data_IF_302750087897
#
_entry.id   IF_302750087897
#
_cell.length_a   1.000
_cell.length_b   1.000
_cell.length_c   1.000
_cell.angle_alpha   90.00
_cell.angle_beta   90.00
_cell.angle_gamma   90.00
#
_symmetry.space_group_name_H-M   'P 1'
#
loop_
_entity.id
_entity.type
_entity.pdbx_description
1 polymer ?
#
# COMPACT_ATOMS: atom_id res chain seq x y z
N UNK A 1 83.39 -53.21 -73.70
CA UNK A 1 82.08 -53.04 -73.84
C UNK A 1 81.97 -51.97 -72.43
N UNK A 2 82.38 -50.50 -72.64
CA UNK A 2 81.95 -49.21 -71.81
C UNK A 2 81.59 -48.83 -72.60
N UNK A 3 80.35 -48.41 -72.85
CA UNK A 3 79.64 -47.32 -74.06
C UNK A 3 78.00 -46.70 -73.92
N UNK A 4 77.57 -47.08 -73.34
CA UNK A 4 76.06 -46.90 -72.80
C UNK A 4 75.59 -46.44 -71.93
N UNK A 5 75.86 -46.14 -70.77
CA UNK A 5 76.00 -45.58 -69.45
C UNK A 5 75.92 -44.11 -69.62
N UNK A 6 76.80 -43.13 -69.78
CA UNK A 6 77.12 -42.10 -70.25
C UNK A 6 75.74 -40.77 -70.86
N UNK A 7 75.14 -41.99 -72.07
CA UNK A 7 73.98 -41.14 -73.00
C UNK A 7 73.25 -41.18 -71.88
N UNK A 8 72.46 -42.45 -71.25
CA UNK A 8 71.16 -42.85 -70.76
C UNK A 8 71.15 -41.33 -69.42
N UNK A 9 72.41 -41.15 -68.94
CA UNK A 9 72.28 -40.53 -67.65
C UNK A 9 71.31 -38.89 -68.39
N UNK A 10 72.60 -38.61 -68.88
CA UNK A 10 72.22 -37.08 -69.43
C UNK A 10 70.83 -36.54 -70.30
N UNK A 11 70.52 -38.32 -70.88
CA UNK A 11 69.07 -38.39 -71.57
C UNK A 11 68.04 -38.11 -70.78
N UNK A 12 68.25 -38.65 -69.05
CA UNK A 12 67.61 -38.53 -68.10
C UNK A 12 67.54 -37.15 -67.45
N UNK A 13 68.49 -36.73 -66.97
CA UNK A 13 68.69 -35.72 -65.87
C UNK A 13 68.09 -34.26 -67.12
N UNK A 14 68.54 -34.12 -67.94
CA UNK A 14 68.17 -32.75 -68.80
C UNK A 14 66.81 -32.66 -68.85
N UNK A 15 65.83 -33.53 -69.10
CA UNK A 15 64.29 -33.46 -68.88
C UNK A 15 63.84 -33.18 -66.96
N UNK A 16 64.42 -33.92 -66.02
CA UNK A 16 64.16 -34.04 -64.92
C UNK A 16 64.56 -32.58 -64.97
N UNK A 17 65.97 -32.36 -64.81
CA UNK A 17 66.21 -30.41 -64.44
C UNK A 17 65.14 -29.57 -64.77
N UNK A 18 64.72 -29.50 -66.13
CA UNK A 18 63.71 -28.81 -66.81
C UNK A 18 61.92 -28.84 -66.39
N UNK A 19 61.77 -30.15 -66.36
CA UNK A 19 60.42 -30.12 -65.21
C UNK A 19 60.27 -29.65 -64.10
N UNK A 20 61.37 -29.61 -63.31
CA UNK A 20 62.03 -29.28 -62.22
C UNK A 20 62.08 -27.34 -62.06
N UNK A 21 62.99 -26.84 -63.22
CA UNK A 21 62.82 -25.57 -63.25
C UNK A 21 61.47 -24.45 -63.60
N UNK A 22 60.67 -25.76 -64.59
CA UNK A 22 59.60 -25.20 -65.07
C UNK A 22 58.16 -25.32 -63.73
N UNK A 23 58.41 -26.47 -62.59
CA UNK A 23 57.16 -26.09 -61.65
C UNK A 23 58.05 -25.07 -60.66
N UNK A 24 58.94 -25.22 -60.35
CA UNK A 24 59.54 -23.52 -59.50
C UNK A 24 59.13 -22.60 -60.31
N UNK A 25 59.21 -22.31 -61.61
CA UNK A 25 58.68 -20.90 -62.24
C UNK A 25 56.97 -20.70 -62.35
N UNK A 26 56.29 -22.31 -62.63
CA UNK A 26 54.74 -21.80 -62.37
C UNK A 26 54.89 -21.73 -60.64
N UNK A 27 55.44 -22.29 -59.35
CA UNK A 27 55.04 -22.23 -58.40
C UNK A 27 55.75 -20.76 -58.05
N UNK A 28 56.36 -20.31 -58.45
CA UNK A 28 56.49 -19.04 -58.31
C UNK A 28 55.75 -17.73 -58.34
N UNK A 29 55.35 -18.36 -59.77
CA UNK A 29 54.04 -17.56 -60.53
C UNK A 29 52.85 -17.22 -59.93
N UNK A 30 52.50 -18.87 -59.26
CA UNK A 30 51.39 -19.05 -58.81
C UNK A 30 51.14 -18.11 -57.67
N UNK A 31 52.58 -17.66 -56.41
CA UNK A 31 52.90 -17.43 -55.16
C UNK A 31 52.62 -15.61 -55.57
N UNK A 32 53.23 -15.21 -56.77
CA UNK A 32 52.81 -14.34 -56.97
C UNK A 32 51.19 -13.40 -57.73
N UNK A 33 50.95 -14.28 -58.10
CA UNK A 33 49.51 -13.62 -58.01
C UNK A 33 48.75 -14.19 -57.39
N UNK A 34 49.30 -14.65 -56.26
CA UNK A 34 48.29 -15.05 -54.54
C UNK A 34 48.61 -13.67 -53.59
N UNK A 35 49.70 -13.61 -54.06
CA UNK A 35 50.57 -12.11 -53.35
C UNK A 35 50.01 -10.74 -53.77
N UNK A 36 49.36 -11.09 -55.00
CA UNK A 36 48.85 -9.30 -55.99
C UNK A 36 46.88 -9.66 -55.67
N UNK A 37 46.55 -10.60 -55.30
CA UNK A 37 45.23 -10.91 -55.05
C UNK A 37 44.98 -10.00 -53.45
N UNK A 38 45.90 -10.63 -52.69
CA UNK A 38 45.86 -10.35 -51.13
C UNK A 38 45.79 -8.68 -51.27
N UNK A 39 46.86 -8.23 -52.16
CA UNK A 39 46.95 -6.68 -51.71
C UNK A 39 46.22 -5.63 -52.42
N UNK A 40 45.69 -6.45 -53.53
CA UNK A 40 43.79 -6.25 -54.02
C UNK A 40 43.04 -6.10 -53.41
N UNK A 41 42.61 -6.87 -52.67
CA UNK A 41 41.92 -7.40 -51.45
C UNK A 41 42.21 -6.27 -50.31
N UNK A 42 43.45 -6.19 -49.33
CA UNK A 42 43.54 -5.23 -49.04
C UNK A 42 43.57 -3.99 -49.07
N UNK A 43 44.21 -3.24 -50.23
CA UNK A 43 43.87 -1.84 -51.08
C UNK A 43 42.01 -1.55 -51.03
N UNK A 44 41.46 -2.47 -51.57
CA UNK A 44 39.92 -2.49 -51.12
C UNK A 44 39.67 -2.30 -49.90
N UNK A 45 40.05 -3.08 -48.99
CA UNK A 45 39.37 -2.96 -47.59
C UNK A 45 39.82 -1.75 -47.16
N UNK A 46 41.12 -1.09 -47.07
CA UNK A 46 41.62 0.26 -46.81
C UNK A 46 40.89 1.19 -47.30
N UNK A 47 40.38 1.10 -48.67
CA UNK A 47 39.71 2.42 -48.98
C UNK A 47 38.30 2.36 -48.68
N UNK A 48 37.31 1.29 -48.22
CA UNK A 48 36.00 1.26 -47.81
C UNK A 48 36.13 1.81 -46.64
N UNK A 49 37.25 1.63 -45.68
CA UNK A 49 37.55 2.05 -44.31
C UNK A 49 37.98 3.84 -44.50
N UNK A 50 38.72 4.26 -45.43
CA UNK A 50 38.40 5.83 -45.45
C UNK A 50 37.45 6.22 -45.89
N UNK A 51 36.53 5.98 -46.86
CA UNK A 51 35.15 5.95 -47.16
C UNK A 51 34.22 6.00 -46.03
N UNK A 52 33.87 5.33 -45.08
CA UNK A 52 33.65 5.43 -43.45
C UNK A 52 33.89 6.35 -42.34
N UNK A 53 35.29 7.11 -42.98
CA UNK A 53 36.05 7.96 -42.09
C UNK A 53 35.31 9.05 -42.55
N UNK A 54 35.12 9.55 -44.06
CA UNK A 54 34.82 10.85 -44.38
C UNK A 54 33.21 10.96 -44.87
N UNK A 55 32.59 9.72 -44.74
CA UNK A 55 31.54 9.69 -44.35
C UNK A 55 31.05 10.17 -42.73
N UNK A 56 31.74 9.45 -41.85
CA UNK A 56 31.20 9.70 -40.57
C UNK A 56 31.60 11.05 -40.18
N UNK A 57 32.41 11.71 -40.80
CA UNK A 57 33.00 12.99 -40.10
C UNK A 57 31.88 13.99 -40.84
N UNK A 58 31.63 13.82 -42.45
CA UNK A 58 30.15 14.19 -42.40
C UNK A 58 29.09 14.40 -41.80
N UNK A 59 29.22 13.66 -41.64
CA UNK A 59 27.39 13.32 -40.66
C UNK A 59 28.09 13.78 -38.74
N UNK A 60 29.23 14.38 -38.58
CA UNK A 60 29.72 14.73 -37.58
C UNK A 60 29.70 13.98 -36.49
N UNK A 61 30.29 12.39 -36.61
CA UNK A 61 30.08 11.35 -35.89
C UNK A 61 31.28 11.07 -35.22
N UNK A 62 31.91 11.96 -33.95
CA UNK A 62 33.46 11.35 -33.82
C UNK A 62 34.16 10.16 -33.37
N UNK A 63 32.66 9.24 -32.70
CA UNK A 63 32.91 8.28 -32.40
C UNK A 63 33.27 7.09 -33.42
N UNK A 64 32.24 7.12 -34.34
CA UNK A 64 32.37 6.22 -35.72
C UNK A 64 33.38 6.46 -36.47
N UNK A 65 34.03 8.01 -36.75
CA UNK A 65 34.66 8.43 -37.59
C UNK A 65 36.06 7.98 -36.63
N UNK A 66 36.45 7.96 -35.38
CA UNK A 66 37.86 7.86 -34.59
C UNK A 66 38.14 6.13 -34.90
N UNK A 67 36.98 5.33 -34.75
CA UNK A 67 36.99 3.68 -34.57
C UNK A 67 37.34 3.51 -35.92
N UNK A 68 36.70 4.02 -37.07
CA UNK A 68 37.61 3.96 -38.15
C UNK A 68 38.95 3.93 -38.83
N UNK A 69 39.29 4.81 -37.65
CA UNK A 69 40.67 5.74 -37.70
C UNK A 69 41.50 4.56 -37.35
N UNK A 70 41.02 4.03 -35.74
CA UNK A 70 41.85 2.67 -35.12
C UNK A 70 42.03 1.69 -36.16
N UNK A 71 40.84 1.54 -36.85
CA UNK A 71 41.03 0.39 -37.68
C UNK A 71 41.89 0.51 -39.01
N UNK A 72 42.00 1.69 -39.51
CA UNK A 72 42.65 2.10 -40.95
C UNK A 72 44.08 2.12 -39.97
N UNK A 73 44.77 2.22 -38.81
CA UNK A 73 45.71 2.67 -38.25
C UNK A 73 46.34 0.92 -37.82
N UNK A 74 45.33 -0.07 -38.15
CA UNK A 74 45.63 -1.23 -38.40
C UNK A 74 46.52 -2.16 -39.26
N UNK A 75 46.29 -1.57 -40.39
CA UNK A 75 46.17 -1.83 -41.79
C UNK A 75 47.24 -0.97 -42.34
N UNK A 76 47.99 0.49 -41.86
CA UNK A 76 48.85 1.28 -43.10
C UNK A 76 49.93 1.19 -42.26
N UNK A 77 50.85 1.56 -42.94
CA UNK A 77 52.48 1.89 -42.64
C UNK A 77 52.63 2.59 -40.90
N UNK A 78 54.04 2.49 -40.17
CA UNK A 78 53.74 2.46 -39.16
C UNK A 78 53.42 4.67 -38.50
N UNK A 79 53.69 5.12 -39.89
CA UNK A 79 53.67 6.71 -39.31
C UNK A 79 52.42 6.72 -39.69
N UNK A 80 51.18 6.92 -40.83
CA UNK A 80 50.97 7.37 -41.24
C UNK A 80 49.37 6.76 -40.17
N UNK A 81 50.10 5.43 -39.75
CA UNK A 81 48.71 4.94 -38.64
C UNK A 81 49.40 5.75 -37.23
N UNK A 82 50.26 6.35 -36.95
CA UNK A 82 49.95 7.45 -36.08
C UNK A 82 49.27 8.44 -35.95
N UNK A 83 49.78 9.50 -36.79
CA UNK A 83 48.87 9.88 -37.28
C UNK A 83 47.38 10.02 -36.97
N UNK A 84 47.28 8.75 -37.44
CA UNK A 84 45.47 8.62 -37.48
C UNK A 84 44.79 8.14 -36.35
N UNK A 85 45.69 7.36 -35.07
CA UNK A 85 45.64 7.50 -33.63
C UNK A 85 45.64 8.68 -33.24
N UNK A 86 46.37 9.48 -33.57
CA UNK A 86 47.00 10.82 -32.72
C UNK A 86 45.03 11.55 -33.03
N UNK A 87 44.49 11.71 -34.13
CA UNK A 87 43.52 12.28 -34.90
C UNK A 87 42.28 11.57 -33.76
N UNK A 88 42.16 10.31 -34.03
CA UNK A 88 41.36 9.11 -33.24
C UNK A 88 40.74 9.91 -31.86
N UNK A 89 42.42 9.89 -31.25
CA UNK A 89 42.36 9.96 -29.96
C UNK A 89 41.82 12.07 -29.54
N UNK A 90 42.16 12.59 -30.24
CA UNK A 90 41.75 14.11 -30.37
C UNK A 90 40.03 13.69 -30.60
N UNK A 91 39.41 13.31 -31.23
CA UNK A 91 38.10 13.38 -31.83
C UNK A 91 37.42 12.63 -30.54
N UNK A 92 37.56 11.41 -29.59
CA UNK A 92 36.93 10.76 -28.58
C UNK A 92 37.35 10.93 -27.14
N UNK A 93 38.60 12.38 -27.04
CA UNK A 93 38.11 13.18 -26.16
C UNK A 93 37.07 14.12 -26.04
N UNK A 94 37.25 15.12 -27.10
CA UNK A 94 35.85 15.95 -27.11
C UNK A 94 34.62 15.18 -27.58
N UNK A 95 34.23 13.82 -27.88
CA UNK A 95 32.79 12.77 -28.08
C UNK A 95 32.39 12.44 -26.62
N UNK A 96 33.82 12.56 -25.52
CA UNK A 96 32.93 11.72 -24.04
C UNK A 96 32.87 10.15 -23.77
N UNK A 97 33.73 10.01 -24.76
CA UNK A 97 33.20 8.34 -24.70
C UNK A 97 34.99 7.93 -24.14
N UNK A 98 34.36 7.54 -22.44
CA UNK A 98 35.76 7.18 -21.54
C UNK A 98 36.40 5.90 -22.46
N UNK A 99 36.06 4.76 -22.27
CA UNK A 99 35.87 3.77 -22.84
C UNK A 99 36.85 3.43 -24.07
N UNK A 100 36.64 3.94 -25.11
CA UNK A 100 36.69 4.15 -26.44
C UNK A 100 38.49 4.96 -26.71
N UNK A 101 38.04 6.32 -26.05
CA UNK A 101 39.44 6.79 -25.42
C UNK A 101 40.07 6.05 -24.94
N UNK A 102 40.08 5.99 -23.54
CA UNK A 102 41.21 4.50 -23.01
C UNK A 102 42.10 4.01 -23.99
N UNK A 103 40.60 3.21 -24.64
CA UNK A 103 41.38 1.87 -26.16
C UNK A 103 42.71 2.89 -26.45
N UNK A 104 41.80 3.98 -27.36
CA UNK A 104 43.02 4.43 -28.40
C UNK A 104 44.29 5.36 -27.57
N UNK A 105 44.48 5.73 -26.31
CA UNK A 105 45.13 6.50 -25.59
C UNK A 105 46.41 4.94 -25.52
N UNK A 106 45.86 3.91 -24.95
CA UNK A 106 46.96 2.55 -25.01
C UNK A 106 47.27 2.88 -26.33
N UNK A 107 46.72 1.83 -27.89
CA UNK A 107 47.34 2.20 -28.49
C UNK A 107 48.28 3.46 -29.10
N UNK A 108 48.14 4.42 -28.72
CA UNK A 108 49.03 5.55 -28.83
C UNK A 108 50.23 5.32 -28.01
N UNK A 109 49.73 5.31 -26.72
CA UNK A 109 51.13 4.76 -26.01
C UNK A 109 52.28 3.69 -26.59
N UNK A 110 51.22 2.60 -26.64
CA UNK A 110 52.17 1.29 -27.51
C UNK A 110 53.19 1.41 -28.39
N UNK A 111 52.33 2.61 -29.49
CA UNK A 111 53.11 3.12 -30.93
C UNK A 111 54.39 3.65 -30.49
N UNK A 112 54.17 4.84 -29.30
CA UNK A 112 55.68 5.76 -29.11
C UNK A 112 56.23 5.24 -27.92
N UNK A 113 56.00 4.02 -27.40
CA UNK A 113 57.16 2.77 -26.74
C UNK A 113 57.38 2.40 -27.74
N UNK A 114 56.83 1.72 -29.07
CA UNK A 114 57.53 0.76 -29.73
C UNK A 114 58.86 1.83 -31.06
N UNK A 115 58.41 3.63 -30.72
CA UNK A 115 58.96 4.32 -31.68
C UNK A 115 60.49 5.12 -30.80
N UNK A 116 60.07 4.24 -29.41
CA UNK A 116 61.27 4.57 -28.27
C UNK A 116 61.48 6.54 -28.15
N UNK A 117 59.73 6.76 -28.03
CA UNK A 117 59.10 7.90 -27.51
C UNK A 117 59.18 8.02 -26.25
N UNK A 118 59.69 7.63 -25.24
CA UNK A 118 59.29 7.29 -24.14
C UNK A 118 58.50 8.43 -23.18
N UNK A 119 59.01 9.84 -23.35
CA UNK A 119 58.42 11.01 -23.04
C UNK A 119 57.33 11.08 -23.13
N UNK A 120 56.70 11.21 -24.99
CA UNK A 120 55.43 11.20 -24.99
C UNK A 120 54.62 9.53 -24.77
N UNK A 121 55.24 8.30 -24.71
CA UNK A 121 54.48 7.86 -23.80
C UNK A 121 54.21 7.83 -22.73
N UNK A 122 55.33 7.84 -21.32
CA UNK A 122 54.79 8.30 -20.35
C UNK A 122 53.37 9.47 -19.98
N UNK A 123 53.59 10.50 -20.94
CA UNK A 123 52.14 11.29 -21.35
C UNK A 123 50.88 10.71 -21.21
N UNK A 124 51.48 10.03 -22.23
CA UNK A 124 49.79 8.92 -22.27
C UNK A 124 49.70 8.45 -21.31
N UNK A 125 50.32 7.88 -20.57
CA UNK A 125 50.06 6.50 -19.67
C UNK A 125 50.01 7.13 -18.30
N UNK A 126 50.05 8.18 -18.33
CA UNK A 126 49.69 9.58 -17.06
C UNK A 126 47.78 10.00 -17.26
N UNK A 127 47.46 9.74 -18.44
CA UNK A 127 46.26 10.08 -19.48
C UNK A 127 45.69 9.15 -19.00
N UNK A 128 46.13 7.59 -18.97
CA UNK A 128 45.62 6.41 -19.03
C UNK A 128 44.91 5.98 -17.52
N UNK A 129 46.18 6.52 -16.89
CA UNK A 129 45.63 6.41 -15.34
C UNK A 129 44.54 7.72 -14.90
N UNK A 130 44.69 8.23 -15.45
CA UNK A 130 43.66 9.31 -15.16
C UNK A 130 41.65 8.88 -15.41
N UNK A 131 41.84 8.81 -16.31
CA UNK A 131 40.59 8.12 -17.24
C UNK A 131 40.34 7.00 -16.70
N UNK A 132 41.30 6.15 -16.11
CA UNK A 132 41.12 4.38 -15.84
C UNK A 132 40.35 5.12 -14.01
N UNK A 133 41.19 5.63 -13.37
CA UNK A 133 40.00 6.57 -12.06
C UNK A 133 39.03 7.05 -12.08
N UNK A 134 38.83 8.09 -13.05
CA UNK A 134 37.38 8.68 -13.23
C UNK A 134 36.49 7.83 -13.27
N UNK A 135 36.65 6.35 -14.44
CA UNK A 135 35.67 5.56 -14.54
C UNK A 135 35.89 4.42 -13.10
N UNK A 136 37.22 4.17 -12.71
CA UNK A 136 36.49 4.04 -11.23
C UNK A 136 35.81 4.35 -10.25
N UNK A 137 36.32 5.51 -10.21
CA UNK A 137 35.06 6.71 -9.29
C UNK A 137 33.84 6.72 -9.69
N UNK A 138 33.20 6.69 -10.93
CA UNK A 138 32.00 7.23 -11.61
C UNK A 138 31.55 5.65 -11.02
N UNK A 139 32.16 4.21 -11.33
CA UNK A 139 31.48 2.75 -11.19
C UNK A 139 31.35 2.57 -9.73
N UNK A 140 32.32 3.48 -8.64
CA UNK A 140 32.00 3.46 -7.08
C UNK A 140 30.97 3.98 -6.74
N UNK A 141 31.13 5.43 -6.91
CA UNK A 141 29.42 6.24 -6.93
C UNK A 141 27.92 5.60 -7.47
N UNK A 142 28.00 5.01 -8.75
CA UNK A 142 27.03 4.34 -9.23
C UNK A 142 26.74 2.91 -8.29
N UNK A 143 27.95 2.37 -7.54
CA UNK A 143 27.32 1.71 -7.24
C UNK A 143 26.94 1.81 -5.45
N UNK A 144 27.65 2.84 -4.85
CA UNK A 144 26.92 3.19 -3.99
C UNK A 144 25.43 4.06 -4.14
N UNK A 145 25.13 4.91 -5.36
CA UNK A 145 23.45 4.80 -5.71
C UNK A 145 22.52 3.78 -6.02
N UNK A 146 23.26 2.67 -6.03
CA UNK A 146 22.69 1.56 -6.28
C UNK A 146 21.78 0.89 -5.01
N UNK A 147 23.12 0.89 -4.45
CA UNK A 147 23.04 0.45 -2.69
C UNK A 147 22.15 1.06 -1.93
N UNK A 148 22.28 2.60 -2.38
CA UNK A 148 21.41 3.00 -1.64
C UNK A 148 19.66 3.46 -1.99
N UNK A 149 19.55 2.99 -2.72
CA UNK A 149 18.40 2.66 -4.00
C UNK A 149 17.72 1.19 -3.64
N UNK A 150 18.62 0.77 -3.42
CA UNK A 150 18.25 -1.02 -2.63
C UNK A 150 17.59 -1.07 -1.27
N UNK A 151 18.39 -0.46 -0.44
CA UNK A 151 18.21 0.01 1.05
C UNK A 151 16.68 0.60 1.07
N UNK A 152 16.42 1.92 0.36
CA UNK A 152 15.45 2.08 0.79
C UNK A 152 14.14 1.55 -0.07
N UNK A 153 14.50 0.59 -1.03
CA UNK A 153 13.55 0.04 -1.73
C UNK A 153 13.16 -0.97 -0.50
N UNK A 154 14.18 -1.55 0.22
CA UNK A 154 14.24 -3.03 1.13
C UNK A 154 12.99 -2.31 2.22
N UNK A 155 13.31 -1.03 2.97
CA UNK A 155 12.53 -0.15 3.73
C UNK A 155 11.10 0.03 3.34
N UNK A 156 11.15 0.38 2.06
CA UNK A 156 9.61 0.17 1.63
C UNK A 156 8.86 -1.10 1.65
N UNK A 157 9.27 -2.42 1.87
CA UNK A 157 9.31 -3.41 2.01
C UNK A 157 8.79 -4.20 2.97
N UNK A 158 9.53 -3.49 4.25
CA UNK A 158 9.57 -3.67 5.27
C UNK A 158 8.35 -3.66 5.85
N UNK A 159 8.02 -1.81 5.45
CA UNK A 159 6.72 -1.32 5.77
C UNK A 159 5.43 -2.01 5.27
N UNK A 160 5.45 -2.25 3.92
CA UNK A 160 4.07 -2.74 3.01
C UNK A 160 4.07 -4.19 3.82
N UNK A 161 5.17 -4.97 4.00
CA UNK A 161 5.32 -6.46 5.50
C UNK A 161 4.43 -5.58 6.25
N UNK A 162 4.61 -4.74 7.27
CA UNK A 162 4.52 -4.38 8.31
C UNK A 162 2.96 -4.12 8.63
N UNK A 163 2.39 -3.32 7.10
CA UNK A 163 1.13 -2.94 7.16
C UNK A 163 0.77 -3.69 7.14
N UNK A 164 0.71 -5.44 6.12
CA UNK A 164 0.14 -6.45 5.81
C UNK A 164 0.28 -7.43 7.21
N UNK A 165 0.87 -7.06 8.02
CA UNK A 165 0.94 -7.90 9.08
C UNK A 165 -0.02 -7.37 10.32
N UNK A 166 -0.07 -6.30 10.11
CA UNK A 166 -1.21 -5.53 11.16
C UNK A 166 -2.65 -5.45 10.60
N UNK A 167 -2.75 -5.52 8.90
CA UNK A 167 -3.98 -5.55 8.40
C UNK A 167 -4.95 -6.98 8.58
N UNK A 168 -3.88 -8.32 8.61
CA UNK A 168 -3.90 -9.65 9.16
C UNK A 168 -4.42 -9.72 10.54
N UNK A 169 -3.48 -8.99 11.29
CA UNK A 169 -4.14 -9.70 12.91
C UNK A 169 -5.28 -8.39 13.42
N UNK A 170 -5.28 -7.52 12.14
CA UNK A 170 -7.24 -7.21 12.78
C UNK A 170 -7.92 -7.87 11.84
N UNK A 171 -7.73 -8.53 10.73
CA UNK A 171 -8.85 -9.57 10.48
C UNK A 171 -9.06 -10.99 11.19
N UNK A 172 -7.91 -11.23 11.77
CA UNK A 172 -8.01 -12.57 12.62
C UNK A 172 -8.33 -11.94 14.15
N UNK A 173 -8.41 -10.61 14.32
CA UNK A 173 -9.15 -10.53 15.70
C UNK A 173 -10.52 -10.72 15.83
N UNK A 174 -11.05 -9.85 13.85
CA UNK A 174 -12.55 -9.83 14.30
C UNK A 174 -12.78 -11.15 13.74
N UNK A 175 -12.14 -12.33 13.00
CA UNK A 175 -12.62 -13.58 12.86
C UNK A 175 -12.89 -13.91 14.14
N UNK A 176 -11.70 -13.85 15.31
CA UNK A 176 -11.51 -14.17 17.10
C UNK A 176 -13.42 -13.77 17.30
N UNK A 177 -13.48 -12.33 17.65
CA UNK A 177 -14.75 -11.87 18.06
C UNK A 177 -16.04 -12.12 17.50
N UNK A 178 -16.24 -12.28 16.09
CA UNK A 178 -17.04 -13.21 15.56
C UNK A 178 -17.41 -14.57 16.32
N UNK A 179 -16.09 -15.47 16.26
CA UNK A 179 -16.50 -17.21 16.49
C UNK A 179 -16.93 -16.75 18.07
N UNK A 180 -16.57 -15.90 19.14
CA UNK A 180 -17.15 -15.23 20.16
C UNK A 180 -18.39 -14.92 20.49
N UNK A 181 -19.08 -14.00 19.80
CA UNK A 181 -20.13 -13.52 19.55
C UNK A 181 -21.17 -14.66 19.08
N UNK A 182 -21.05 -15.86 18.03
CA UNK A 182 -21.51 -16.87 17.47
C UNK A 182 -21.48 -17.86 18.61
N UNK A 183 -20.59 -17.93 19.25
CA UNK A 183 -20.70 -19.57 20.83
C UNK A 183 -21.66 -18.88 21.88
N UNK A 184 -21.47 -17.27 22.06
CA UNK A 184 -22.93 -16.57 22.44
C UNK A 184 -23.79 -16.61 22.52
N UNK A 185 -24.43 -16.42 21.05
CA UNK A 185 -25.57 -16.53 20.65
C UNK A 185 -26.12 -17.76 20.72
N UNK A 186 -25.53 -19.34 20.37
CA UNK A 186 -25.82 -20.49 20.33
C UNK A 186 -25.88 -20.58 21.56
N UNK A 187 -25.29 -20.67 22.76
CA UNK A 187 -25.57 -21.12 24.11
C UNK A 187 -26.80 -19.88 24.57
N UNK A 188 -26.97 -18.79 23.93
CA UNK A 188 -28.35 -17.60 24.46
C UNK A 188 -29.79 -18.77 23.92
N UNK A 189 -29.29 -19.31 22.78
CA UNK A 189 -30.73 -19.77 22.29
C UNK A 189 -30.29 -21.07 22.65
N UNK A 190 -29.96 -21.98 23.27
CA UNK A 190 -30.22 -22.93 23.93
C UNK A 190 -30.78 -23.09 25.33
N UNK A 191 -29.57 -22.16 26.13
CA UNK A 191 -30.51 -21.59 27.49
C UNK A 191 -32.44 -20.62 27.24
N UNK A 192 -32.47 -20.22 26.30
CA UNK A 192 -33.88 -19.49 26.03
C UNK A 192 -35.04 -20.86 25.76
N UNK A 193 -34.63 -22.05 24.48
CA UNK A 193 -34.82 -23.28 24.77
C UNK A 193 -35.49 -23.66 25.72
N UNK A 194 -34.55 -24.16 26.56
CA UNK A 194 -34.59 -24.94 28.16
C UNK A 194 -35.67 -24.33 29.15
N UNK A 195 -35.26 -22.92 29.12
CA UNK A 195 -36.46 -22.29 29.97
C UNK A 195 -37.89 -22.18 29.46
N UNK A 196 -38.22 -21.96 28.50
CA UNK A 196 -39.42 -22.30 26.75
C UNK A 196 -39.86 -23.47 27.71
N UNK A 197 -39.15 -24.68 27.75
CA UNK A 197 -39.51 -25.81 27.82
C UNK A 197 -39.65 -26.13 29.66
N UNK A 198 -39.06 -25.99 30.04
CA UNK A 198 -39.37 -25.72 31.86
C UNK A 198 -40.86 -24.89 32.33
N UNK A 199 -40.50 -23.48 31.24
CA UNK A 199 -42.23 -23.53 31.35
C UNK A 199 -42.93 -23.79 31.41
N UNK A 200 -43.02 -24.90 29.84
CA UNK A 200 -44.31 -25.60 29.26
C UNK A 200 -44.57 -26.37 30.52
N UNK A 201 -43.31 -26.92 31.09
CA UNK A 201 -43.36 -28.56 32.52
C UNK A 201 -44.10 -27.72 33.58
N UNK A 202 -43.93 -26.66 34.34
CA UNK A 202 -44.62 -25.91 35.03
C UNK A 202 -45.73 -25.63 34.57
N UNK A 203 -46.20 -24.77 33.52
CA UNK A 203 -47.79 -24.61 33.38
C UNK A 203 -48.69 -25.67 33.04
N UNK A 204 -48.04 -27.12 32.34
CA UNK A 204 -49.32 -28.01 32.54
C UNK A 204 -49.13 -28.90 33.72
N UNK A 205 -47.94 -28.68 34.55
CA UNK A 205 -47.98 -29.52 36.46
C UNK A 205 -48.64 -28.65 37.07
N UNK A 206 -49.28 -27.25 36.85
CA UNK A 206 -49.87 -26.18 37.78
C UNK A 206 -51.26 -26.31 37.21
N UNK A 207 -51.23 -26.36 35.69
CA UNK A 207 -53.33 -26.63 35.12
C UNK A 207 -53.33 -28.29 35.76
N UNK A 208 -52.40 -28.69 35.57
CA UNK A 208 -52.74 -30.40 36.15
C UNK A 208 -53.43 -30.10 37.47
N UNK A 209 -52.77 -29.83 38.43
CA UNK A 209 -52.93 -29.13 39.72
C UNK A 209 -54.31 -28.57 40.17
N UNK A 210 -54.70 -27.50 39.56
CA UNK A 210 -55.32 -26.87 39.57
C UNK A 210 -56.96 -27.59 38.89
N UNK A 211 -56.64 -28.22 37.50
CA UNK A 211 -57.68 -29.01 37.64
C UNK A 211 -57.86 -30.37 38.61
N UNK A 212 -57.38 -30.92 39.38
CA UNK A 212 -57.70 -31.86 40.41
C UNK A 212 -57.92 -31.21 41.91
N UNK A 213 -57.62 -29.66 41.70
CA UNK A 213 -58.24 -29.00 42.88
C UNK A 213 -59.82 -28.74 42.11
N UNK A 214 -60.26 -28.48 41.21
CA UNK A 214 -61.57 -28.40 40.29
C UNK A 214 -62.34 -29.44 40.61
N UNK A 215 -61.73 -30.26 40.61
CA UNK A 215 -62.33 -31.87 40.80
C UNK A 215 -62.41 -32.25 42.05
N UNK A 216 -61.33 -31.76 42.94
CA UNK A 216 -62.10 -32.65 44.45
C UNK A 216 -63.54 -31.39 44.73
N UNK A 217 -63.59 -30.25 44.51
CA UNK A 217 -64.55 -29.22 44.56
C UNK A 217 -65.65 -29.43 44.14
N UNK A 218 -65.66 -29.83 42.67
CA UNK A 218 -66.99 -30.71 42.12
C UNK A 218 -67.63 -31.76 43.03
N UNK A 219 -66.77 -32.53 43.08
CA UNK A 219 -67.33 -34.19 43.68
C UNK A 219 -67.64 -33.50 45.39
N UNK A 220 -67.47 -32.68 46.35
CA UNK A 220 -67.48 -32.00 47.74
C UNK A 220 -69.10 -31.21 47.05
N UNK A 221 -69.41 -30.50 45.70
CA UNK A 221 -70.29 -29.88 45.69
C UNK A 221 -71.16 -31.03 45.01
N UNK A 222 -71.13 -32.22 44.84
CA UNK A 222 -72.21 -32.96 44.38
C UNK A 222 -72.08 -34.13 45.96
N UNK A 223 -71.54 -34.45 46.42
CA UNK A 223 -72.13 -34.49 47.74
C UNK A 223 -72.62 -33.60 48.16
N UNK A 224 -72.58 -32.69 48.77
CA UNK A 224 -73.40 -31.52 49.26
C UNK A 224 -75.31 -31.11 48.97
N UNK A 225 -74.77 -31.94 47.49
CA UNK A 225 -76.03 -31.30 46.56
C UNK A 225 -77.01 -32.96 47.15
N UNK A 226 -76.60 -34.36 47.19
CA UNK A 226 -77.02 -35.39 47.23
C UNK A 226 -77.33 -34.95 48.87
N UNK A 227 -76.71 -34.40 49.73
CA UNK A 227 -77.28 -34.66 51.51
C UNK A 227 -78.56 -33.08 51.39
N UNK A 228 -78.31 -32.30 50.74
CA UNK A 228 -79.38 -31.13 50.71
C UNK A 228 -80.33 -32.25 50.03
N UNK A 229 -80.42 -33.10 49.30
CA UNK A 229 -81.68 -33.96 48.44
C UNK A 229 -82.74 -34.52 49.37
N UNK A 230 -81.52 -35.25 50.10
CA UNK A 230 -81.98 -35.76 51.27
C UNK A 230 -82.40 -35.45 52.78
N UNK A 231 -82.03 -34.30 52.54
CA UNK A 231 -82.73 -33.18 53.70
C UNK A 231 -84.50 -32.48 53.78
N UNK A 232 -84.30 -32.23 51.66
CA UNK A 232 -85.28 -31.83 51.33
C UNK A 232 -86.33 -32.91 51.60
N UNK A 233 -86.22 -34.65 51.19
CA UNK A 233 -86.72 -35.75 51.24
C UNK A 233 -87.23 -35.87 52.95
N UNK A 234 -86.41 -35.56 54.02
CA UNK A 234 -87.14 -35.57 55.23
C UNK A 234 -88.12 -34.63 55.75
N UNK A 235 -87.59 -33.42 54.86
CA UNK A 235 -88.79 -32.62 55.00
C UNK A 235 -89.82 -32.21 54.27
N UNK A 236 -90.50 -33.45 53.58
CA UNK A 236 -91.47 -33.99 53.01
C UNK A 236 -92.53 -34.85 54.07
N UNK A 237 -92.39 -34.75 55.13
CA UNK A 237 -92.89 -35.80 56.37
C UNK A 237 -93.40 -34.94 57.36
N UNK A 238 -93.41 -33.28 57.70
CA UNK A 238 -93.82 -32.76 58.66
C UNK A 238 -94.45 -31.92 58.21
N UNK A 239 -95.99 -31.06 58.50
CA UNK A 239 -96.88 -30.15 58.38
C UNK A 239 -96.87 -29.12 59.79
N UNK A 240 -97.50 -27.88 59.21
CA UNK A 240 -96.61 -26.70 59.20
C UNK A 240 -96.91 -25.70 60.77
N UNK A 241 -96.16 -24.94 61.42
CA UNK A 241 -96.61 -23.78 61.78
C UNK A 241 -95.33 -23.30 62.07
N UNK A 242 -95.31 -21.79 61.12
CA UNK A 242 -96.53 -19.93 61.32
C UNK A 242 -94.97 -19.42 62.41
N UNK A 243 -94.79 -17.71 62.03
CA UNK A 243 -94.05 -17.15 61.62
C UNK A 243 -93.84 -16.23 62.27
N UNK A 244 -92.22 -15.63 62.78
CA UNK A 244 -92.51 -13.97 63.53
C UNK A 244 -91.33 -13.78 62.78
N UNK A 245 -90.98 -12.01 62.66
CA UNK A 245 -90.26 -11.22 61.70
C UNK A 245 -89.18 -10.76 62.94
N UNK A 246 -88.44 -9.72 62.16
CA UNK A 246 -87.30 -9.60 62.78
C UNK A 246 -87.42 -7.93 63.57
N UNK A 247 -86.33 -7.61 63.97
CA UNK A 247 -85.52 -6.50 63.92
C UNK A 247 -84.11 -6.54 64.55
N UNK A 248 -82.82 -5.90 64.24
CA UNK A 248 -82.60 -4.63 63.40
C UNK A 248 -81.13 -4.14 64.23
N UNK A 249 -80.59 -2.95 63.41
CA UNK A 249 -79.22 -2.19 63.98
C UNK A 249 -78.61 -3.00 63.30
N UNK A 250 -76.81 -2.22 62.93
CA UNK A 250 -77.02 -0.61 62.19
C UNK A 250 -75.67 -0.44 61.95
N UNK A 251 -75.64 0.15 61.00
CA UNK A 251 -74.86 1.62 60.75
C UNK A 251 -73.35 1.64 60.99
N UNK A 252 -72.68 1.71 60.26
CA UNK A 252 -71.74 2.70 59.41
C UNK A 252 -70.77 3.12 58.52
N UNK A 253 -70.98 3.90 57.90
CA UNK A 253 -70.74 4.18 56.40
C UNK A 253 -69.23 4.98 56.29
N UNK A 254 -68.39 5.02 55.48
CA UNK A 254 -67.42 5.65 54.34
C UNK A 254 -66.96 6.84 55.49
N UNK A 255 -65.60 7.70 54.96
CA UNK A 255 -65.74 7.76 53.04
C UNK A 255 -63.89 7.72 52.73
N UNK A 256 -63.63 7.75 51.74
CA UNK A 256 -62.29 8.40 50.80
C UNK A 256 -62.41 10.34 50.21
N UNK A 257 -61.68 10.51 50.06
CA UNK A 257 -60.66 10.62 50.13
C UNK A 257 -59.93 12.32 50.15
N UNK A 258 -58.78 12.75 50.26
CA UNK A 258 -58.74 14.34 49.43
C UNK A 258 -58.05 14.77 48.23
N UNK A 259 -58.22 14.68 46.91
CA UNK A 259 -57.18 15.59 45.79
C UNK A 259 -56.69 17.20 46.13
N UNK A 260 -55.43 17.18 45.32
CA UNK A 260 -55.11 18.64 44.99
C UNK A 260 -53.92 19.11 46.31
N UNK A 261 -53.46 19.85 45.05
CA UNK A 261 -53.11 20.24 44.05
C UNK A 261 -51.42 20.12 43.62
N UNK A 262 -51.39 20.73 42.14
CA UNK A 262 -50.31 20.89 41.06
C UNK A 262 -49.24 21.87 42.26
N UNK A 263 -47.94 21.04 42.39
CA UNK A 263 -46.37 21.78 42.12
C UNK A 263 -45.32 22.21 40.84
N UNK A 264 -45.97 23.36 41.01
CA UNK A 264 -44.99 23.66 39.65
C UNK A 264 -43.60 22.80 39.72
N UNK A 265 -43.22 22.65 38.63
CA UNK A 265 -41.56 22.05 38.13
C UNK A 265 -40.44 23.04 38.71
N UNK A 266 -39.82 23.09 39.06
CA UNK A 266 -38.21 23.52 39.60
C UNK A 266 -37.45 23.12 38.88
N UNK A 267 -36.90 23.86 38.27
CA UNK A 267 -35.37 23.53 37.61
C UNK A 267 -34.63 22.35 37.93
N UNK A 268 -34.57 21.01 37.19
CA UNK A 268 -33.34 20.32 37.29
C UNK A 268 -32.29 21.13 37.65
N UNK A 269 -32.27 20.80 39.15
CA UNK A 269 -30.83 20.71 39.60
C UNK A 269 -30.29 19.72 39.24
N UNK A 270 -28.59 20.17 38.53
CA UNK A 270 -27.64 19.42 38.08
C UNK A 270 -27.05 18.41 39.32
N UNK A 271 -27.77 17.10 39.10
CA UNK A 271 -27.38 15.94 39.04
C UNK A 271 -26.36 15.53 38.46
N UNK A 272 -25.14 15.00 39.06
CA UNK A 272 -23.75 14.81 38.53
C UNK A 272 -24.05 13.94 37.94
N UNK A 273 -22.53 13.64 36.77
CA UNK A 273 -22.85 12.67 35.74
C UNK A 273 -23.86 11.59 35.61
N UNK A 274 -24.89 11.15 34.92
CA UNK A 274 -25.18 9.90 34.94
C UNK A 274 -24.14 8.97 34.01
N UNK A 275 -24.27 7.76 34.28
CA UNK A 275 -23.23 6.90 33.13
C UNK A 275 -23.95 6.97 31.89
N UNK A 276 -25.02 7.47 31.33
CA UNK A 276 -25.28 8.07 30.04
C UNK A 276 -24.27 9.09 29.31
N UNK A 277 -24.14 9.91 30.81
CA UNK A 277 -23.91 11.31 30.19
C UNK A 277 -22.13 11.29 29.79
N UNK A 278 -21.73 10.06 30.53
CA UNK A 278 -19.94 10.07 30.55
C UNK A 278 -19.95 8.89 29.59
N UNK A 279 -20.76 7.99 29.24
CA UNK A 279 -20.45 7.46 27.46
C UNK A 279 -20.41 8.36 26.78
N UNK A 280 -21.93 9.11 26.36
CA UNK A 280 -21.91 10.26 25.38
C UNK A 280 -20.93 11.35 25.60
N UNK A 281 -20.32 11.78 26.67
CA UNK A 281 -19.33 12.49 26.59
C UNK A 281 -17.93 12.12 26.36
N UNK A 282 -17.71 10.59 26.11
CA UNK A 282 -16.62 10.23 25.89
C UNK A 282 -16.73 9.55 24.08
N UNK A 283 -17.81 9.68 23.64
CA UNK A 283 -18.18 9.11 22.22
C UNK A 283 -17.94 10.70 21.35
N UNK A 284 -18.68 11.45 22.28
CA UNK A 284 -18.45 12.77 21.21
C UNK A 284 -17.50 13.16 21.61
N UNK A 285 -16.08 12.69 22.86
CA UNK A 285 -14.60 13.33 22.71
C UNK A 285 -14.09 12.49 21.71
N UNK A 286 -14.27 11.32 21.56
CA UNK A 286 -14.03 10.28 20.34
C UNK A 286 -13.97 10.71 18.91
N UNK A 287 -15.42 11.03 18.81
CA UNK A 287 -15.76 11.73 17.64
C UNK A 287 -15.19 13.49 17.32
N UNK A 288 -15.21 14.55 18.42
CA UNK A 288 -14.81 15.43 18.50
C UNK A 288 -13.40 15.77 17.89
N UNK A 289 -13.21 14.64 18.52
CA UNK A 289 -11.29 14.78 18.03
C UNK A 289 -10.93 14.82 16.42
N UNK A 290 -11.79 13.45 15.99
CA UNK A 290 -11.38 13.33 14.73
C UNK A 290 -12.23 14.34 13.33
N UNK A 291 -13.26 14.46 14.02
CA UNK A 291 -13.81 16.30 13.19
C UNK A 291 -13.18 17.59 13.33
N UNK A 292 -12.71 17.75 14.71
CA UNK A 292 -11.68 19.18 14.71
C UNK A 292 -10.43 18.86 13.94
N UNK A 293 -9.81 17.68 14.14
CA UNK A 293 -8.18 17.30 12.67
C UNK A 293 -9.17 17.71 11.28
N UNK A 294 -10.29 17.49 10.70
CA UNK A 294 -10.81 17.65 9.96
C UNK A 294 -11.38 18.88 9.43
N UNK A 295 -11.60 19.43 10.16
CA UNK A 295 -11.92 21.36 10.22
C UNK A 295 -10.43 21.94 9.94
N UNK A 296 -9.39 21.53 10.91
CA UNK A 296 -8.27 22.10 10.45
C UNK A 296 -7.69 22.14 9.51
N UNK A 297 -7.61 20.82 9.16
CA UNK A 297 -7.53 20.30 7.05
C UNK A 297 -8.51 21.11 6.25
N UNK A 298 -9.83 21.15 6.57
CA UNK A 298 -10.41 22.35 5.55
C UNK A 298 -9.64 23.46 5.79
N UNK A 299 -9.95 24.05 6.57
CA UNK A 299 -9.29 25.55 6.93
C UNK A 299 -7.99 25.64 6.59
N UNK A 300 -7.31 24.92 6.49
CA UNK A 300 -5.75 24.74 6.15
C UNK A 300 -5.61 24.71 4.36
N UNK A 301 -6.31 24.43 4.03
CA UNK A 301 -7.02 24.11 2.35
C UNK A 301 -7.66 25.54 2.09
N UNK A 302 -8.33 26.53 2.98
CA UNK A 302 -9.85 27.49 2.23
C UNK A 302 -10.45 27.03 2.02
N UNK A 303 -10.87 25.87 2.10
CA UNK A 303 -12.04 25.21 1.77
C UNK A 303 -13.20 25.30 2.76
N UNK A 304 -14.03 26.43 2.70
CA UNK A 304 -14.83 27.22 3.62
C UNK A 304 -16.28 26.65 3.48
N UNK A 305 -16.56 25.84 2.47
CA UNK A 305 -18.00 25.16 2.47
C UNK A 305 -18.07 24.03 2.88
N UNK A 306 -16.29 23.25 3.19
CA UNK A 306 -16.65 22.36 3.95
C UNK A 306 -16.26 22.40 5.68
N UNK A 307 -15.73 23.36 5.61
CA UNK A 307 -15.93 24.06 7.50
C UNK A 307 -17.35 24.01 7.59
N UNK A 308 -17.83 24.85 6.72
CA UNK A 308 -19.69 24.90 7.35
C UNK A 308 -20.31 24.04 7.93
N UNK A 309 -20.08 23.07 6.96
CA UNK A 309 -20.71 21.68 6.88
C UNK A 309 -20.30 20.43 8.09
N UNK A 310 -18.91 21.10 8.16
CA UNK A 310 -18.21 20.09 9.55
C UNK A 310 -19.09 20.76 11.00
N UNK A 311 -19.07 21.89 10.80
CA UNK A 311 -19.40 23.26 12.02
C UNK A 311 -20.91 22.59 12.54
N UNK A 312 -21.68 22.75 10.99
CA UNK A 312 -23.05 22.08 10.83
C UNK A 312 -23.47 20.42 11.55
N UNK A 313 -22.73 19.77 11.35
CA UNK A 313 -22.87 18.38 11.52
C UNK A 313 -22.18 18.29 13.08
N UNK A 314 -21.55 18.89 13.15
CA UNK A 314 -20.89 19.16 14.84
C UNK A 314 -21.97 19.78 15.96
N UNK A 315 -22.75 20.50 15.34
CA UNK A 315 -23.59 21.59 15.81
C UNK A 315 -24.79 20.65 17.08
N UNK A 316 -25.38 19.83 16.78
CA UNK A 316 -26.58 18.57 17.29
C UNK A 316 -25.84 18.14 18.82
N UNK A 317 -24.18 17.87 18.78
CA UNK A 317 -24.15 17.11 19.61
C UNK A 317 -23.41 17.73 20.51
N UNK A 318 -22.59 19.35 20.49
CA UNK A 318 -22.38 20.09 20.87
C UNK A 318 -23.34 21.11 21.51
N UNK A 319 -24.21 21.20 21.23
CA UNK A 319 -25.63 22.01 21.84
C UNK A 319 -26.10 21.07 23.10
N UNK A 320 -26.20 19.61 22.58
CA UNK A 320 -26.66 18.64 23.91
C UNK A 320 -25.40 18.71 25.06
N UNK A 321 -24.54 19.25 25.22
CA UNK A 321 -23.52 19.69 26.08
C UNK A 321 -22.98 20.79 26.27
N UNK A 322 -23.34 21.80 25.66
CA UNK A 322 -23.10 23.28 26.75
C UNK A 322 -23.65 23.75 25.18
N UNK A 323 -25.29 24.15 25.20
CA UNK A 323 -26.13 24.96 24.45
C UNK A 323 -25.65 26.60 24.23
N UNK A 324 -25.82 27.02 25.83
CA UNK A 324 -25.76 28.79 25.65
C UNK A 324 -24.20 29.06 25.18
N UNK A 325 -23.10 28.29 25.11
CA UNK A 325 -22.02 28.66 24.45
C UNK A 325 -21.98 28.77 23.00
N UNK A 326 -22.20 27.50 22.57
CA UNK A 326 -22.14 26.74 21.15
C UNK A 326 -23.28 26.91 20.06
N UNK A 327 -24.55 27.17 20.34
CA UNK A 327 -25.48 27.06 19.63
C UNK A 327 -25.82 28.91 19.20
N UNK A 328 -25.05 29.88 19.76
CA UNK A 328 -24.45 31.64 19.03
C UNK A 328 -23.46 31.34 18.37
N UNK A 329 -22.32 30.87 18.92
CA UNK A 329 -21.32 30.70 17.81
C UNK A 329 -21.37 29.49 16.81
N UNK A 330 -22.11 28.61 16.36
CA UNK A 330 -22.66 27.88 15.24
C UNK A 330 -23.01 29.13 14.48
N UNK A 331 -24.72 29.33 14.91
CA UNK A 331 -25.34 30.53 14.60
C UNK A 331 -24.32 31.60 13.72
N UNK A 332 -23.15 31.87 14.37
CA UNK A 332 -22.46 32.66 13.05
C UNK A 332 -21.46 32.74 12.61
N UNK A 333 -21.01 31.32 12.88
CA UNK A 333 -20.22 30.40 11.64
C UNK A 333 -21.23 30.13 10.24
N UNK A 334 -22.21 29.47 10.51
CA UNK A 334 -22.87 29.48 9.78
C UNK A 334 -23.76 29.91 8.83
N UNK A 335 -24.23 31.05 9.64
CA UNK A 335 -25.10 32.35 9.00
C UNK A 335 -24.31 33.26 8.20
N UNK A 336 -22.74 33.52 8.65
CA UNK A 336 -21.75 34.24 7.77
C UNK A 336 -21.73 33.71 6.71
N UNK A 337 -22.06 34.67 5.51
CA UNK A 337 -21.23 34.08 4.21
C UNK A 337 -20.15 34.40 4.66
N UNK A 338 -18.98 33.51 4.18
CA UNK A 338 -17.40 32.68 3.99
C UNK A 338 -16.59 34.37 3.60
N UNK A 339 -17.25 35.16 3.23
CA UNK A 339 -16.20 36.31 2.24
C UNK A 339 -16.64 37.81 2.33
N UNK A 340 -17.74 38.16 3.25
CA UNK A 340 -18.25 38.82 3.99
C UNK A 340 -17.14 39.78 4.95
N UNK A 341 -16.81 38.91 5.68
CA UNK A 341 -16.05 39.32 6.72
C UNK A 341 -15.13 37.97 7.08
N UNK A 342 -14.10 38.15 6.21
CA UNK A 342 -13.08 36.98 6.71
C UNK A 342 -12.16 36.85 8.10
N UNK A 343 -12.26 38.37 8.52
CA UNK A 343 -11.30 38.28 9.87
C UNK A 343 -12.06 38.23 11.03
N UNK A 344 -13.47 38.44 10.87
CA UNK A 344 -14.40 37.96 11.89
C UNK A 344 -14.90 36.53 12.08
N UNK A 345 -14.66 36.01 11.12
CA UNK A 345 -15.43 34.50 10.79
C UNK A 345 -13.57 34.01 10.80
N UNK A 346 -12.80 34.03 10.63
CA UNK A 346 -11.26 33.40 11.89
C UNK A 346 -11.65 33.89 13.14
N UNK A 347 -11.96 34.91 13.79
CA UNK A 347 -11.75 34.95 15.49
C UNK A 347 -12.69 33.92 15.46
N UNK A 348 -14.12 33.91 15.12
CA UNK A 348 -15.27 33.10 15.52
C UNK A 348 -15.25 31.28 15.27
N UNK A 349 -14.03 30.97 14.44
CA UNK A 349 -13.74 29.18 14.10
C UNK A 349 -12.58 29.22 15.64
N UNK A 350 -11.76 30.37 15.65
CA UNK A 350 -10.89 30.49 16.89
C UNK A 350 -11.38 30.14 18.06
N UNK A 351 -12.12 30.71 18.19
CA UNK A 351 -13.09 30.39 18.97
C UNK A 351 -14.03 29.32 19.80
N UNK A 352 -14.53 28.39 18.45
CA UNK A 352 -14.83 27.42 18.49
C UNK A 352 -13.65 26.34 18.52
N UNK A 353 -12.34 26.38 17.91
CA UNK A 353 -11.67 25.24 18.32
C UNK A 353 -11.26 25.60 19.79
N UNK A 354 -11.36 26.49 20.18
CA UNK A 354 -11.40 27.00 21.86
C UNK A 354 -12.29 25.87 23.02
N UNK A 355 -13.18 26.30 22.32
CA UNK A 355 -14.65 25.41 22.83
C UNK A 355 -14.48 24.26 23.02
N UNK A 356 -14.25 23.60 21.84
CA UNK A 356 -13.66 22.39 21.69
C UNK A 356 -12.83 21.62 22.34
N UNK A 357 -11.83 22.38 22.40
CA UNK A 357 -10.30 22.18 23.01
C UNK A 357 -11.01 21.99 24.84
N UNK A 358 -11.55 23.07 25.36
CA UNK A 358 -12.41 22.74 27.03
C UNK A 358 -13.24 21.30 26.69
N UNK A 359 -14.29 20.91 26.01
CA UNK A 359 -15.10 19.88 26.44
C UNK A 359 -14.32 18.64 25.69
N UNK A 360 -13.42 18.75 25.14
CA UNK A 360 -12.22 17.65 24.76
C UNK A 360 -11.12 17.42 26.39
N UNK A 361 -11.34 18.31 27.01
CA UNK A 361 -10.76 18.62 28.48
C UNK A 361 -8.72 18.47 28.08
N UNK A 362 -8.81 19.84 26.97
CA UNK A 362 -7.62 20.03 26.53
C UNK A 362 -7.02 20.99 26.96
N UNK A 363 -7.68 21.70 28.01
CA UNK A 363 -7.74 22.97 28.37
C UNK A 363 -6.46 23.44 29.58
#
# INVERSE_FOLDING_TARGET
>A
MRAPFRSLVRACLLPACLVLYVSTVHAQGARAREHKARTDSLATVVRGIEQRITTADSLRDPVTAAQARLELAALVHPKTALQLVEEAVAALDTAGAPELALRAHQELADRYTASKAYEKANAQWSIIVAITGRMRDEAKGNAEARATEIARLEGEVEDLTGRLDRAVGVMAQRQDAQARREALSLDAMVAGLVLLALSVVFFTWHAGRQRKALERLRIEKDHLRAEAAEALRAKELRPPSVPVAPPGTATTAAPAPPVAPARVVPCATFTGPTADDAMLLAMVRRMGEARLNTLRDARARGDNDKVVRVVHTMKPQLVAIDAPYFQDLCGRITGAVPGADPVRWAEDLDRFEQGMARVLGRA
#
